data_IF_867582418613
#
_entry.id   IF_867582418613
#
_cell.length_a   1.000
_cell.length_b   1.000
_cell.length_c   1.000
_cell.angle_alpha   90.00
_cell.angle_beta   90.00
_cell.angle_gamma   90.00
#
_symmetry.space_group_name_H-M   'P 1'
#
loop_
_entity.id
_entity.type
_entity.pdbx_description
1 polymer ?
#
# COMPACT_ATOMS: atom_id res chain seq x y z
N UNK A 1 16.03 35.41 -0.58
CA UNK A 1 16.50 34.49 -1.07
C UNK A 1 15.93 33.79 -1.13
N UNK A 2 15.42 32.81 -2.61
CA UNK A 2 14.18 31.76 -2.47
C UNK A 2 15.02 30.51 -1.76
N UNK A 3 14.50 30.07 -0.56
CA UNK A 3 15.47 28.71 -0.47
C UNK A 3 14.80 27.41 -1.66
N UNK A 4 15.72 27.24 -2.33
CA UNK A 4 15.04 26.26 -3.21
C UNK A 4 14.95 24.90 -2.58
N UNK A 5 13.94 24.35 -2.93
CA UNK A 5 13.23 23.28 -2.50
C UNK A 5 13.53 22.17 -3.07
N UNK A 6 13.99 20.82 -2.41
CA UNK A 6 14.31 19.51 -2.36
C UNK A 6 13.33 19.27 -3.31
N UNK A 7 13.49 18.37 -4.62
CA UNK A 7 11.75 17.31 -5.10
C UNK A 7 12.51 16.01 -5.18
N UNK A 8 12.03 14.89 -4.52
CA UNK A 8 11.98 13.54 -4.42
C UNK A 8 10.59 13.23 -5.04
N UNK A 9 10.84 11.79 -6.31
CA UNK A 9 10.41 11.27 -7.07
C UNK A 9 10.19 9.90 -6.56
N UNK A 10 9.14 9.35 -5.88
CA UNK A 10 8.80 7.59 -6.14
C UNK A 10 7.87 6.94 -7.56
N UNK A 11 8.75 6.16 -7.59
CA UNK A 11 7.79 5.34 -8.64
C UNK A 11 7.55 4.02 -8.43
N UNK A 12 6.13 3.77 -7.96
CA UNK A 12 5.93 2.20 -7.64
C UNK A 12 4.13 2.06 -8.18
N UNK A 13 4.09 0.58 -7.74
CA UNK A 13 2.82 0.18 -7.85
C UNK A 13 1.60 0.66 -6.37
N UNK A 14 0.65 1.76 -6.76
CA UNK A 14 -0.13 2.04 -5.55
C UNK A 14 -0.88 0.59 -5.72
N UNK A 15 -0.88 0.18 -4.35
CA UNK A 15 -1.42 -0.85 -3.39
C UNK A 15 -2.71 -0.17 -2.78
N UNK A 16 -3.56 -1.19 -2.08
CA UNK A 16 -4.81 -1.26 -1.34
C UNK A 16 -4.65 -1.91 -0.52
N UNK A 17 -3.67 -1.53 0.63
CA UNK A 17 -3.37 -2.63 2.01
C UNK A 17 -4.83 -3.06 2.58
N UNK A 18 -5.19 -4.50 2.62
CA UNK A 18 -6.46 -4.86 2.96
C UNK A 18 -6.21 -5.08 4.43
N UNK A 19 -5.72 -5.17 5.41
CA UNK A 19 -5.76 -6.04 6.56
C UNK A 19 -7.42 -6.25 7.70
N UNK A 20 -7.10 -7.54 8.05
CA UNK A 20 -8.05 -8.35 8.48
C UNK A 20 -7.79 -9.00 9.83
N UNK A 21 -8.28 -9.08 10.46
CA UNK A 21 -8.13 -10.38 11.43
C UNK A 21 -8.86 -11.66 11.68
N UNK A 22 -7.69 -12.57 11.13
CA UNK A 22 -8.49 -14.32 11.41
C UNK A 22 -8.88 -14.74 12.67
N UNK A 23 -9.55 -15.48 12.77
CA UNK A 23 -9.62 -16.22 13.97
C UNK A 23 -9.13 -17.99 13.94
N UNK A 24 -9.07 -17.99 12.87
CA UNK A 24 -8.87 -19.85 12.79
C UNK A 24 -7.60 -19.38 11.49
N UNK A 25 -7.38 -20.91 11.03
CA UNK A 25 -6.32 -20.75 10.05
C UNK A 25 -6.91 -21.48 8.73
N UNK A 26 -8.40 -21.61 8.76
CA UNK A 26 -8.73 -21.71 6.96
C UNK A 26 -8.68 -21.11 6.13
N UNK A 27 -8.34 -19.36 6.47
CA UNK A 27 -7.85 -19.04 5.05
C UNK A 27 -6.64 -19.27 4.98
N UNK A 28 -6.22 -19.31 5.66
CA UNK A 28 -4.37 -19.74 5.57
C UNK A 28 -4.19 -20.78 4.92
N UNK A 29 -4.62 -22.21 5.54
CA UNK A 29 -4.80 -23.55 4.80
C UNK A 29 -5.22 -23.64 3.27
N UNK A 30 -6.69 -22.72 3.50
CA UNK A 30 -7.63 -23.08 2.11
C UNK A 30 -6.59 -22.37 0.96
N UNK A 31 -5.46 -21.43 1.09
CA UNK A 31 -5.21 -20.56 -0.04
C UNK A 31 -3.47 -21.17 0.16
N UNK A 32 -3.09 -22.20 0.86
CA UNK A 32 -1.42 -22.33 1.24
C UNK A 32 -0.34 -21.49 1.45
N UNK A 33 -1.39 -20.23 2.23
CA UNK A 33 -0.53 -19.25 2.97
C UNK A 33 0.01 -19.46 4.41
N UNK A 34 1.48 -19.33 4.85
CA UNK A 34 2.13 -19.43 6.12
C UNK A 34 2.16 -18.20 6.92
N UNK A 35 2.03 -18.80 7.51
CA UNK A 35 2.67 -17.35 9.06
C UNK A 35 3.92 -16.44 8.78
N UNK A 36 3.73 -14.87 8.59
CA UNK A 36 4.55 -13.98 8.05
C UNK A 36 5.54 -14.20 6.69
N UNK A 37 4.60 -14.73 5.89
CA UNK A 37 5.18 -14.72 4.30
C UNK A 37 4.92 -14.21 3.46
N UNK A 38 5.30 -13.84 2.77
CA UNK A 38 4.84 -13.23 1.36
C UNK A 38 4.77 -13.84 -0.10
N UNK A 39 3.54 -13.88 -0.59
CA UNK A 39 3.24 -14.88 -1.57
C UNK A 39 2.71 -13.59 -2.65
N UNK A 40 3.45 -13.93 -3.98
CA UNK A 40 2.56 -13.04 -5.07
C UNK A 40 1.15 -14.16 -5.51
N UNK A 41 0.30 -13.54 -6.15
CA UNK A 41 -0.74 -14.32 -6.52
C UNK A 41 -1.09 -13.92 -7.66
N UNK A 42 -2.30 -14.59 -8.17
CA UNK A 42 -2.84 -14.35 -9.59
C UNK A 42 -4.02 -13.44 -8.73
N UNK A 43 -4.19 -13.20 -10.33
CA UNK A 43 -6.13 -11.48 -10.38
C UNK A 43 -6.92 -13.19 -9.74
N UNK A 44 -7.32 -14.56 -10.02
CA UNK A 44 -8.22 -15.07 -9.98
C UNK A 44 -8.08 -15.44 -8.64
N UNK A 45 -7.10 -15.65 -8.05
CA UNK A 45 -6.68 -16.01 -6.55
C UNK A 45 -7.10 -14.88 -5.61
N UNK A 46 -6.41 -13.42 -5.74
CA UNK A 46 -7.20 -12.70 -5.52
C UNK A 46 -8.37 -12.23 -5.31
N UNK A 47 -9.01 -12.26 -6.60
CA UNK A 47 -10.73 -12.39 -6.59
C UNK A 47 -11.37 -13.24 -5.41
N UNK A 48 -11.13 -14.61 -5.67
CA UNK A 48 -11.17 -15.86 -4.73
C UNK A 48 -11.43 -15.40 -3.03
N UNK A 49 -10.07 -15.01 -2.90
CA UNK A 49 -10.01 -14.32 -1.67
C UNK A 49 -10.55 -13.44 -1.16
N UNK A 50 -11.13 -12.48 -1.98
CA UNK A 50 -11.51 -10.95 -1.96
C UNK A 50 -13.16 -11.68 -1.42
N UNK A 51 -13.69 -12.42 -2.20
CA UNK A 51 -15.16 -12.85 -2.46
C UNK A 51 -15.10 -13.84 -0.58
N UNK A 52 -14.17 -14.43 -0.56
CA UNK A 52 -14.05 -15.12 1.37
C UNK A 52 -13.98 -14.62 2.03
N UNK A 53 -13.50 -13.07 2.12
CA UNK A 53 -13.34 -12.10 3.27
C UNK A 53 -14.24 -10.98 3.21
N UNK A 54 -15.49 -11.68 2.33
CA UNK A 54 -16.10 -10.26 2.02
C UNK A 54 -16.81 -9.44 3.42
N UNK A 55 -17.58 -10.66 4.20
CA UNK A 55 -18.55 -10.16 4.95
C UNK A 55 -17.60 -9.68 6.85
N UNK A 56 -15.90 -10.05 6.34
CA UNK A 56 -15.19 -10.09 7.91
C UNK A 56 -15.28 -8.54 7.62
N UNK A 57 -15.03 -7.83 9.15
CA UNK A 57 -14.69 -6.13 9.22
C UNK A 57 -12.76 -6.58 8.57
N UNK A 58 -12.85 -5.20 7.90
CA UNK A 58 -11.53 -5.13 7.44
C UNK A 58 -11.06 -3.76 7.16
N UNK A 59 -10.02 -3.16 7.53
CA UNK A 59 -9.28 -2.36 7.35
C UNK A 59 -8.94 -1.96 6.55
N UNK A 60 -8.70 -0.59 5.28
CA UNK A 60 -8.34 -0.31 4.30
C UNK A 60 -7.39 1.03 4.34
N UNK A 61 -6.01 0.71 3.87
CA UNK A 61 -5.16 1.54 3.47
C UNK A 61 -4.42 1.92 2.34
N UNK A 62 -4.09 3.12 1.84
CA UNK A 62 -3.07 3.36 1.34
C UNK A 62 -1.63 2.41 1.37
N UNK A 63 -1.02 1.39 0.43
CA UNK A 63 -0.32 1.14 0.24
C UNK A 63 0.74 0.69 -0.04
N UNK A 64 1.68 0.08 -0.69
CA UNK A 64 2.84 -0.19 -1.93
C UNK A 64 3.85 0.51 -1.05
N UNK A 65 5.14 -0.56 -1.37
CA UNK A 65 6.52 -0.22 -0.76
C UNK A 65 6.87 1.57 -1.40
N UNK A 66 6.88 2.20 -2.05
CA UNK A 66 7.14 3.45 -2.64
C UNK A 66 6.72 4.35 -1.89
N UNK A 67 5.10 4.29 -1.93
CA UNK A 67 3.89 5.15 -1.51
C UNK A 67 4.30 4.97 0.10
N UNK A 68 4.57 3.72 0.67
CA UNK A 68 4.38 3.90 2.56
C UNK A 68 5.90 4.53 2.44
N UNK A 69 7.00 4.55 1.56
CA UNK A 69 8.28 5.29 2.28
C UNK A 69 8.18 6.48 1.75
N UNK A 70 7.74 7.11 0.93
CA UNK A 70 7.25 8.50 0.20
C UNK A 70 6.34 8.85 1.96
N UNK A 71 5.18 8.35 2.23
CA UNK A 71 4.91 8.96 3.50
C UNK A 71 5.51 9.11 4.50
N UNK A 72 6.45 8.08 4.83
CA UNK A 72 7.55 8.55 6.10
C UNK A 72 8.22 9.59 5.80
N UNK A 73 8.56 9.46 4.45
CA UNK A 73 9.34 11.17 4.36
C UNK A 73 9.09 12.04 4.48
N UNK A 74 7.34 12.33 3.86
CA UNK A 74 6.92 13.46 3.97
C UNK A 74 6.78 13.78 5.71
N UNK A 75 6.21 12.76 6.57
CA UNK A 75 6.52 13.05 7.76
C UNK A 75 7.68 13.75 8.34
N UNK A 76 8.66 12.82 8.27
CA UNK A 76 10.16 13.47 8.74
C UNK A 76 10.48 15.06 7.65
N UNK A 77 10.47 15.20 6.86
CA UNK A 77 10.62 16.44 5.82
C UNK A 77 9.72 17.76 6.27
N UNK A 78 8.18 17.33 6.28
CA UNK A 78 7.14 17.74 6.76
C UNK A 78 7.23 19.25 5.36
N UNK A 79 7.29 20.20 5.55
CA UNK A 79 7.28 21.45 4.56
C UNK A 79 8.90 21.79 3.13
N UNK A 80 9.33 21.01 3.80
CA UNK A 80 11.17 21.64 3.63
C UNK A 80 11.34 20.52 2.35
N UNK A 81 10.46 19.80 1.68
CA UNK A 81 10.31 19.29 0.21
C UNK A 81 9.29 18.95 -0.24
N UNK A 82 9.25 19.27 -1.87
CA UNK A 82 8.77 18.31 -2.77
C UNK A 82 8.60 17.12 -2.54
N UNK A 83 7.63 16.32 -2.75
CA UNK A 83 7.41 14.61 -2.62
C UNK A 83 6.16 14.32 -3.99
N UNK A 84 6.53 13.37 -4.71
CA UNK A 84 6.09 13.07 -5.73
C UNK A 84 5.91 11.89 -5.84
N UNK A 85 4.89 11.37 -6.05
CA UNK A 85 4.77 9.61 -6.47
C UNK A 85 4.19 9.49 -7.67
N UNK A 86 4.90 8.44 -8.61
CA UNK A 86 3.96 7.85 -9.77
C UNK A 86 3.84 6.70 -10.08
N UNK A 87 2.83 6.27 -10.52
CA UNK A 87 2.53 5.01 -10.81
C UNK A 87 2.54 4.90 -12.44
N UNK A 88 2.13 3.25 -13.07
CA UNK A 88 2.06 3.12 -14.14
C UNK A 88 0.43 3.28 -15.08
N UNK A 89 -0.17 4.09 -13.89
CA UNK A 89 -1.39 4.18 -14.97
C UNK A 89 -2.37 5.82 -14.29
N UNK A 90 -1.58 6.34 -13.69
CA UNK A 90 -1.86 7.94 -13.16
C UNK A 90 -0.92 8.71 -12.85
N UNK A 91 -0.74 10.19 -12.39
CA UNK A 91 0.01 10.56 -11.52
C UNK A 91 -1.19 11.31 -10.38
N UNK A 92 -0.65 10.30 -9.45
CA UNK A 92 -1.07 10.95 -7.85
C UNK A 92 -0.11 11.81 -7.06
N UNK A 93 -0.97 13.25 -7.15
CA UNK A 93 -0.22 14.64 -6.33
C UNK A 93 -0.87 13.90 -4.91
N UNK A 94 0.04 13.19 -4.20
CA UNK A 94 -0.27 13.19 -2.20
C UNK A 94 -0.56 14.60 -2.00
N UNK A 95 -1.97 14.58 -1.97
CA UNK A 95 -2.12 16.06 -0.53
C UNK A 95 -1.31 15.85 0.76
N UNK A 96 -1.21 17.38 0.41
CA UNK A 96 -0.78 17.68 1.89
C UNK A 96 -1.32 17.22 2.92
N UNK A 97 -0.99 16.40 3.94
CA UNK A 97 -2.01 16.41 4.89
C UNK A 97 -1.51 17.21 6.31
#
# INVERSE_FOLDING_TARGET
MLKKMKTVVAFGNPLLDTTLLVKDDFLLNKYNLKEDDQKEITKNEMQNICNDIISYEKNQSAGGCAQNSLRVLQWLLKKSATLLFLDRQEKTVMPLL
#
